data_IF_126326700479
#
_entry.id   IF_126326700479
#
_cell.length_a   1.000
_cell.length_b   1.000
_cell.length_c   1.000
_cell.angle_alpha   90.00
_cell.angle_beta   90.00
_cell.angle_gamma   90.00
#
_symmetry.space_group_name_H-M   'P 1'
#
loop_
_entity.id
_entity.type
_entity.pdbx_description
1 polymer ?
2 branched ?
3 non-polymer ?
4 non-polymer ?
5 non-polymer ?
6 non-polymer ?
7 non-polymer ?
8 non-polymer ?
9 non-polymer ?
10 water ?
#
# COMPACT_ATOMS: atom_id res chain seq x y z
N UNK A 1 1.39 -21.09 26.89
CA UNK A 1 1.07 -20.08 25.89
C UNK A 1 2.31 -19.68 25.11
N UNK A 2 2.24 -19.84 23.79
CA UNK A 2 3.35 -19.51 22.90
C UNK A 2 3.56 -18.00 22.81
N UNK A 3 2.48 -17.25 23.02
CA UNK A 3 2.54 -15.80 23.05
C UNK A 3 1.90 -15.28 24.31
N UNK A 4 1.66 -13.98 24.36
CA UNK A 4 1.09 -13.36 25.54
C UNK A 4 -0.01 -12.42 25.12
N UNK A 5 -1.25 -12.85 25.31
CA UNK A 5 -2.39 -12.02 24.97
C UNK A 5 -2.66 -11.04 26.11
N UNK A 6 -3.15 -9.85 25.76
CA UNK A 6 -3.46 -8.80 26.71
C UNK A 6 -4.75 -8.18 26.27
N UNK A 7 -5.30 -7.24 27.07
CA UNK A 7 -6.61 -6.76 26.64
C UNK A 7 -6.59 -6.29 25.19
N UNK A 8 -5.49 -5.67 24.75
CA UNK A 8 -5.42 -5.07 23.42
C UNK A 8 -4.09 -5.29 22.67
N UNK A 9 -3.45 -6.44 22.91
CA UNK A 9 -2.16 -6.71 22.33
C UNK A 9 -1.88 -8.22 22.29
N UNK A 10 -0.88 -8.61 21.51
CA UNK A 10 -0.44 -9.98 21.44
C UNK A 10 1.06 -10.03 21.18
N UNK A 11 1.83 -10.15 22.25
CA UNK A 11 3.28 -10.21 22.14
C UNK A 11 3.64 -11.63 21.74
N UNK A 12 4.39 -11.79 20.63
CA UNK A 12 4.75 -13.14 20.20
C UNK A 12 6.00 -13.64 20.96
N UNK A 13 5.86 -13.72 22.27
CA UNK A 13 6.92 -14.16 23.17
C UNK A 13 6.27 -14.82 24.41
N UNK A 14 6.79 -15.97 24.84
CA UNK A 14 6.26 -16.65 26.02
C UNK A 14 6.50 -15.85 27.31
N UNK A 15 5.50 -15.82 28.19
CA UNK A 15 5.67 -15.11 29.47
C UNK A 15 5.99 -16.02 30.65
N UNK A 16 6.62 -17.16 30.39
CA UNK A 16 6.97 -18.08 31.45
C UNK A 16 8.04 -17.47 32.36
N UNK A 17 8.82 -16.54 31.81
CA UNK A 17 9.85 -15.84 32.57
C UNK A 17 9.39 -14.49 33.11
N UNK A 18 8.11 -14.18 32.94
CA UNK A 18 7.52 -12.96 33.47
C UNK A 18 8.07 -11.66 32.89
N UNK A 19 8.89 -11.76 31.84
CA UNK A 19 9.48 -10.56 31.24
C UNK A 19 8.52 -9.77 30.34
N UNK A 20 7.61 -10.47 29.66
CA UNK A 20 6.67 -9.82 28.75
C UNK A 20 5.98 -8.63 29.42
N UNK A 21 5.87 -7.52 28.68
CA UNK A 21 5.16 -6.31 29.10
C UNK A 21 4.31 -5.85 27.93
N UNK A 22 3.38 -4.93 28.19
CA UNK A 22 2.49 -4.42 27.15
C UNK A 22 3.21 -3.45 26.23
N UNK A 23 3.07 -3.65 24.90
CA UNK A 23 3.77 -2.76 23.95
C UNK A 23 3.21 -1.34 24.02
N UNK A 24 2.25 -1.12 24.92
CA UNK A 24 1.70 0.22 25.14
C UNK A 24 2.24 0.85 26.43
N UNK A 25 2.82 0.00 27.29
CA UNK A 25 3.30 0.43 28.60
C UNK A 25 4.85 0.51 28.71
N UNK A 26 5.56 -0.40 28.08
CA UNK A 26 7.02 -0.42 28.22
C UNK A 26 7.81 -0.94 27.01
N UNK A 27 9.09 -0.56 26.93
CA UNK A 27 9.97 -1.01 25.84
C UNK A 27 9.94 -2.51 25.66
N UNK A 28 10.20 -2.99 24.44
CA UNK A 28 10.09 -4.42 24.11
C UNK A 28 11.45 -5.04 23.87
N UNK A 29 12.47 -4.44 24.47
CA UNK A 29 13.85 -4.90 24.28
C UNK A 29 14.11 -6.37 24.65
N UNK A 30 13.19 -6.97 25.41
CA UNK A 30 13.33 -8.39 25.71
C UNK A 30 13.04 -9.26 24.47
N UNK A 31 12.36 -8.66 23.48
CA UNK A 31 11.93 -9.33 22.25
C UNK A 31 13.06 -9.55 21.27
N UNK A 32 13.94 -8.56 21.17
CA UNK A 32 15.11 -8.64 20.31
C UNK A 32 16.21 -7.67 20.78
N UNK A 33 17.35 -7.65 20.10
CA UNK A 33 18.44 -6.73 20.47
C UNK A 33 18.05 -5.28 20.17
N UNK A 34 18.43 -4.36 21.07
CA UNK A 34 18.12 -2.94 20.85
C UNK A 34 18.76 -2.39 19.56
N UNK A 35 19.83 -3.01 19.09
CA UNK A 35 20.39 -2.55 17.83
C UNK A 35 19.44 -2.85 16.67
N UNK A 36 18.61 -3.88 16.83
CA UNK A 36 17.56 -4.23 15.85
C UNK A 36 16.45 -3.19 15.81
N UNK A 37 16.12 -2.62 16.96
CA UNK A 37 15.17 -1.54 17.04
C UNK A 37 15.74 -0.28 16.40
N UNK A 38 17.06 -0.14 16.45
CA UNK A 38 17.75 0.97 15.82
C UNK A 38 17.74 0.81 14.31
N UNK A 39 17.82 -0.44 13.85
CA UNK A 39 17.73 -0.76 12.43
C UNK A 39 16.36 -0.39 11.87
N UNK A 40 15.30 -0.77 12.59
CA UNK A 40 13.95 -0.38 12.16
C UNK A 40 13.82 1.16 12.09
N UNK A 41 14.26 1.81 13.15
CA UNK A 41 14.24 3.26 13.25
C UNK A 41 14.94 3.86 12.04
N UNK A 42 16.18 3.41 11.82
CA UNK A 42 17.02 3.90 10.72
C UNK A 42 16.29 3.72 9.39
N UNK A 43 15.74 2.52 9.23
CA UNK A 43 14.90 2.13 8.10
C UNK A 43 13.73 3.09 7.86
N UNK A 44 12.93 3.33 8.90
CA UNK A 44 11.77 4.22 8.77
C UNK A 44 12.21 5.61 8.40
N UNK A 45 13.34 6.03 8.98
CA UNK A 45 13.90 7.33 8.72
C UNK A 45 14.20 7.51 7.22
N UNK A 46 14.80 6.49 6.62
CA UNK A 46 15.07 6.49 5.19
C UNK A 46 13.79 6.57 4.37
N UNK A 47 12.79 5.79 4.76
CA UNK A 47 11.51 5.78 4.07
C UNK A 47 10.87 7.16 4.12
N UNK A 48 10.95 7.81 5.28
CA UNK A 48 10.42 9.16 5.41
C UNK A 48 11.23 10.14 4.54
N UNK A 49 12.55 10.08 4.64
CA UNK A 49 13.37 11.00 3.90
C UNK A 49 13.36 10.76 2.38
N UNK A 50 13.03 9.54 1.96
CA UNK A 50 12.84 9.26 0.54
C UNK A 50 11.43 9.56 0.11
N UNK A 51 10.46 9.05 0.89
CA UNK A 51 9.04 9.16 0.56
C UNK A 51 8.50 10.59 0.55
N UNK A 52 8.88 11.39 1.53
CA UNK A 52 8.49 12.81 1.53
C UNK A 52 8.82 13.54 0.21
N UNK A 53 10.11 13.58 -0.19
CA UNK A 53 10.41 14.32 -1.43
C UNK A 53 9.94 13.66 -2.74
N UNK A 54 9.95 12.34 -2.90
CA UNK A 54 9.56 11.80 -4.20
C UNK A 54 8.06 11.91 -4.44
N UNK A 55 7.28 11.81 -3.38
CA UNK A 55 5.85 11.94 -3.53
C UNK A 55 5.43 13.39 -3.74
N UNK A 56 5.87 14.27 -2.85
CA UNK A 56 5.63 15.67 -3.02
C UNK A 56 6.03 16.12 -4.41
N UNK A 57 7.22 15.74 -4.83
CA UNK A 57 7.73 16.13 -6.14
C UNK A 57 6.76 15.69 -7.22
N UNK A 58 6.33 14.44 -7.14
CA UNK A 58 5.34 13.92 -8.06
C UNK A 58 4.07 14.79 -8.06
N UNK A 59 3.54 14.99 -6.86
CA UNK A 59 2.37 15.84 -6.69
C UNK A 59 2.61 17.24 -7.28
N UNK A 60 3.69 17.87 -6.87
CA UNK A 60 4.05 19.21 -7.33
C UNK A 60 4.18 19.29 -8.86
N UNK A 61 5.03 18.45 -9.45
CA UNK A 61 5.22 18.44 -10.90
C UNK A 61 3.91 18.24 -11.69
N UNK A 62 3.01 17.43 -11.15
CA UNK A 62 1.74 17.13 -11.81
C UNK A 62 0.83 18.35 -11.84
N UNK A 63 0.62 18.96 -10.68
CA UNK A 63 -0.17 20.18 -10.55
C UNK A 63 0.36 21.27 -11.49
N UNK A 64 1.68 21.44 -11.50
CA UNK A 64 2.33 22.50 -12.27
C UNK A 64 2.16 22.35 -13.79
N UNK A 65 2.13 21.12 -14.27
CA UNK A 65 1.99 20.88 -15.71
C UNK A 65 0.56 20.49 -16.12
N UNK A 66 -0.14 21.42 -16.76
CA UNK A 66 -1.52 21.21 -17.20
C UNK A 66 -1.69 20.05 -18.19
N UNK A 67 -0.69 19.78 -19.03
CA UNK A 67 -0.82 18.69 -19.99
C UNK A 67 -0.92 17.33 -19.30
N UNK A 68 -0.52 17.27 -18.03
CA UNK A 68 -0.57 16.04 -17.24
C UNK A 68 -1.97 15.75 -16.67
N UNK A 69 -2.96 15.55 -17.54
CA UNK A 69 -4.32 15.36 -17.07
C UNK A 69 -4.98 14.10 -17.65
N UNK A 70 -4.21 13.03 -17.83
CA UNK A 70 -4.76 11.76 -18.26
C UNK A 70 -5.09 10.91 -17.03
N UNK A 71 -5.80 9.79 -17.22
CA UNK A 71 -6.09 8.89 -16.09
C UNK A 71 -4.84 8.42 -15.32
N UNK A 72 -3.80 8.00 -16.02
CA UNK A 72 -2.52 7.70 -15.37
C UNK A 72 -2.02 8.85 -14.50
N UNK A 73 -1.92 10.03 -15.11
CA UNK A 73 -1.45 11.21 -14.40
C UNK A 73 -2.26 11.40 -13.12
N UNK A 74 -3.57 11.21 -13.26
CA UNK A 74 -4.47 11.32 -12.13
C UNK A 74 -4.22 10.25 -11.07
N UNK A 75 -4.09 9.00 -11.50
CA UNK A 75 -3.88 7.90 -10.56
C UNK A 75 -2.57 8.12 -9.83
N UNK A 76 -1.52 8.52 -10.52
CA UNK A 76 -0.25 8.68 -9.83
C UNK A 76 -0.21 9.85 -8.86
N UNK A 77 -0.89 10.94 -9.22
CA UNK A 77 -1.09 12.03 -8.30
C UNK A 77 -1.76 11.50 -7.03
N UNK A 78 -2.78 10.68 -7.23
CA UNK A 78 -3.51 10.07 -6.13
C UNK A 78 -2.63 9.24 -5.16
N UNK A 79 -1.81 8.36 -5.73
CA UNK A 79 -0.79 7.63 -4.97
C UNK A 79 0.17 8.56 -4.22
N UNK A 80 0.62 9.61 -4.90
CA UNK A 80 1.47 10.60 -4.25
C UNK A 80 0.84 11.13 -2.97
N UNK A 81 -0.46 11.43 -3.02
CA UNK A 81 -1.18 11.87 -1.83
C UNK A 81 -1.28 10.74 -0.81
N UNK A 82 -1.67 9.56 -1.26
CA UNK A 82 -1.75 8.41 -0.37
C UNK A 82 -0.43 8.17 0.37
N UNK A 83 0.68 8.23 -0.36
CA UNK A 83 1.99 8.05 0.22
C UNK A 83 2.35 9.13 1.24
N UNK A 84 1.94 10.38 1.00
CA UNK A 84 2.24 11.44 1.95
C UNK A 84 1.48 11.24 3.24
N UNK A 85 0.30 10.65 3.10
CA UNK A 85 -0.47 10.22 4.26
C UNK A 85 0.22 9.07 5.01
N UNK A 86 0.81 8.14 4.27
CA UNK A 86 1.53 7.07 4.92
C UNK A 86 2.74 7.61 5.66
N UNK A 87 3.52 8.41 4.95
CA UNK A 87 4.72 9.00 5.54
C UNK A 87 4.36 9.77 6.80
N UNK A 88 3.59 10.84 6.64
CA UNK A 88 3.28 11.74 7.76
C UNK A 88 2.24 11.25 8.76
N UNK A 89 1.30 10.45 8.30
CA UNK A 89 0.27 9.96 9.19
C UNK A 89 0.76 8.77 9.97
N UNK A 90 1.57 7.93 9.31
CA UNK A 90 1.98 6.67 9.91
C UNK A 90 3.44 6.50 10.25
N UNK A 91 4.33 6.76 9.30
CA UNK A 91 5.75 6.44 9.47
C UNK A 91 6.42 7.22 10.60
N UNK A 92 6.08 8.50 10.73
CA UNK A 92 6.57 9.32 11.84
C UNK A 92 6.33 8.62 13.19
N UNK A 93 5.19 7.99 13.31
CA UNK A 93 4.82 7.27 14.52
C UNK A 93 5.59 5.96 14.65
N UNK A 94 5.73 5.24 13.55
CA UNK A 94 6.44 3.97 13.58
C UNK A 94 7.93 4.23 13.85
N UNK A 95 8.44 5.32 13.27
CA UNK A 95 9.80 5.73 13.57
C UNK A 95 9.96 5.95 15.08
N UNK A 96 9.19 6.90 15.60
CA UNK A 96 9.25 7.23 17.00
C UNK A 96 9.00 6.01 17.90
N UNK A 97 8.09 5.14 17.49
CA UNK A 97 7.86 3.91 18.26
C UNK A 97 9.11 3.03 18.28
N UNK A 98 9.73 2.86 17.12
CA UNK A 98 10.98 2.08 17.04
C UNK A 98 12.11 2.62 17.93
N UNK A 99 12.19 3.94 18.03
CA UNK A 99 13.20 4.61 18.85
C UNK A 99 12.99 4.31 20.33
N UNK A 100 11.75 4.34 20.78
CA UNK A 100 11.46 4.02 22.18
C UNK A 100 11.24 2.53 22.42
N UNK A 101 11.10 1.77 21.33
CA UNK A 101 10.93 0.32 21.43
C UNK A 101 9.53 -0.08 21.86
N UNK A 102 8.61 0.86 21.77
CA UNK A 102 7.20 0.57 22.08
C UNK A 102 6.30 1.76 21.75
N UNK A 103 5.00 1.54 21.81
CA UNK A 103 4.03 2.57 21.48
C UNK A 103 3.78 3.53 22.64
N UNK A 104 4.68 4.50 22.81
CA UNK A 104 4.53 5.47 23.90
C UNK A 104 3.29 6.32 23.68
N UNK A 105 2.82 6.35 22.44
CA UNK A 105 1.59 7.06 22.12
C UNK A 105 0.37 6.19 22.39
N UNK A 106 0.58 5.02 23.00
CA UNK A 106 -0.49 4.08 23.29
C UNK A 106 -1.28 3.64 22.06
N UNK A 107 -2.47 3.09 22.28
CA UNK A 107 -3.33 2.62 21.17
C UNK A 107 -3.63 3.70 20.11
N UNK A 108 -3.66 4.96 20.52
CA UNK A 108 -3.91 5.98 19.52
C UNK A 108 -2.74 5.99 18.51
N UNK A 109 -1.52 5.83 18.99
CA UNK A 109 -0.37 5.73 18.11
C UNK A 109 -0.41 4.53 17.17
N UNK A 110 -0.76 3.39 17.75
CA UNK A 110 -1.00 2.17 17.00
C UNK A 110 -2.07 2.32 15.92
N UNK A 111 -3.12 3.09 16.19
CA UNK A 111 -4.18 3.30 15.21
C UNK A 111 -3.65 4.10 14.03
N UNK A 112 -2.90 5.14 14.32
CA UNK A 112 -2.27 5.93 13.28
C UNK A 112 -1.41 5.06 12.34
N UNK A 113 -0.53 4.26 12.94
CA UNK A 113 0.43 3.44 12.22
C UNK A 113 -0.31 2.43 11.35
N UNK A 114 -1.33 1.81 11.92
CA UNK A 114 -2.11 0.78 11.23
C UNK A 114 -3.05 1.35 10.19
N UNK A 115 -3.72 2.43 10.53
CA UNK A 115 -4.62 3.08 9.59
C UNK A 115 -3.93 3.49 8.29
N UNK A 116 -2.94 4.38 8.38
CA UNK A 116 -2.34 4.92 7.17
C UNK A 116 -1.57 3.89 6.36
N UNK A 117 -1.05 2.88 7.04
CA UNK A 117 -0.38 1.82 6.32
C UNK A 117 -1.45 1.09 5.52
N UNK A 118 -2.51 0.70 6.20
CA UNK A 118 -3.60 0.00 5.56
C UNK A 118 -4.20 0.85 4.45
N UNK A 119 -4.39 2.11 4.74
CA UNK A 119 -4.98 3.02 3.79
C UNK A 119 -4.10 3.13 2.55
N UNK A 120 -2.82 3.40 2.76
CA UNK A 120 -1.91 3.58 1.64
C UNK A 120 -1.81 2.32 0.78
N UNK A 121 -1.75 1.16 1.43
CA UNK A 121 -1.67 -0.10 0.70
C UNK A 121 -2.90 -0.35 -0.16
N UNK A 122 -4.07 -0.23 0.47
CA UNK A 122 -5.34 -0.37 -0.23
C UNK A 122 -5.58 0.66 -1.35
N UNK A 123 -5.21 1.92 -1.11
CA UNK A 123 -5.33 2.93 -2.15
C UNK A 123 -4.48 2.54 -3.36
N UNK A 124 -3.30 2.00 -3.10
CA UNK A 124 -2.46 1.49 -4.17
C UNK A 124 -3.11 0.30 -4.89
N UNK A 125 -3.71 -0.64 -4.14
CA UNK A 125 -4.37 -1.81 -4.72
C UNK A 125 -5.52 -1.42 -5.63
N UNK A 126 -6.44 -0.63 -5.07
CA UNK A 126 -7.62 -0.23 -5.81
C UNK A 126 -7.26 0.71 -6.94
N UNK A 127 -6.18 1.48 -6.77
CA UNK A 127 -5.74 2.30 -7.89
C UNK A 127 -5.34 1.40 -9.06
N UNK A 128 -4.70 0.28 -8.74
CA UNK A 128 -4.31 -0.67 -9.78
C UNK A 128 -5.54 -1.17 -10.55
N UNK A 129 -6.63 -1.36 -9.83
CA UNK A 129 -7.87 -1.78 -10.45
C UNK A 129 -8.34 -0.73 -11.46
N UNK A 130 -8.51 0.50 -11.00
CA UNK A 130 -8.83 1.63 -11.89
C UNK A 130 -7.91 1.74 -13.12
N UNK A 131 -6.61 1.60 -12.94
CA UNK A 131 -5.71 1.64 -14.09
C UNK A 131 -5.94 0.48 -15.07
N UNK A 132 -6.12 -0.72 -14.54
CA UNK A 132 -6.29 -1.89 -15.39
C UNK A 132 -7.55 -1.73 -16.22
N UNK A 133 -8.58 -1.21 -15.59
CA UNK A 133 -9.86 -0.99 -16.26
C UNK A 133 -9.72 0.08 -17.32
N UNK A 134 -9.02 1.15 -16.97
CA UNK A 134 -8.69 2.21 -17.92
C UNK A 134 -7.87 1.65 -19.10
N UNK A 135 -6.89 0.79 -18.84
CA UNK A 135 -6.12 0.15 -19.91
C UNK A 135 -7.06 -0.71 -20.75
N UNK A 136 -8.00 -1.37 -20.08
CA UNK A 136 -8.93 -2.26 -20.75
C UNK A 136 -9.79 -1.44 -21.70
N UNK A 137 -10.46 -0.44 -21.16
CA UNK A 137 -11.32 0.41 -21.95
C UNK A 137 -10.57 1.09 -23.11
N UNK A 138 -9.38 1.60 -22.84
CA UNK A 138 -8.62 2.36 -23.84
C UNK A 138 -7.92 1.49 -24.90
N UNK A 139 -7.63 0.25 -24.56
CA UNK A 139 -6.87 -0.62 -25.46
C UNK A 139 -7.74 -1.63 -26.21
N UNK A 140 -8.97 -1.82 -25.73
CA UNK A 140 -9.89 -2.77 -26.36
C UNK A 140 -11.23 -2.11 -26.65
N UNK A 141 -11.46 -0.94 -26.07
CA UNK A 141 -12.72 -0.19 -26.22
C UNK A 141 -13.97 -1.07 -26.41
N UNK A 142 -14.25 -1.94 -25.42
CA UNK A 142 -15.40 -2.84 -25.46
C UNK A 142 -16.73 -2.08 -25.47
N UNK A 143 -16.99 -1.29 -24.43
CA UNK A 143 -18.21 -0.49 -24.39
C UNK A 143 -18.31 0.38 -25.64
N UNK A 144 -19.50 0.91 -25.90
CA UNK A 144 -19.77 1.71 -27.09
C UNK A 144 -18.85 2.91 -27.22
N UNK A 145 -19.30 3.91 -27.98
CA UNK A 145 -18.56 5.15 -28.17
C UNK A 145 -18.47 5.90 -26.84
N UNK A 146 -17.57 5.45 -25.98
CA UNK A 146 -17.43 5.98 -24.63
C UNK A 146 -16.07 6.65 -24.45
N UNK A 147 -16.00 7.59 -23.51
CA UNK A 147 -14.76 8.32 -23.22
C UNK A 147 -14.37 8.28 -21.75
N UNK A 148 -13.31 7.53 -21.46
CA UNK A 148 -12.72 7.50 -20.13
C UNK A 148 -11.81 8.72 -19.95
N UNK A 149 -12.43 9.89 -19.81
CA UNK A 149 -11.68 11.13 -19.77
C UNK A 149 -11.44 11.65 -18.37
N UNK A 150 -11.25 12.96 -18.26
CA UNK A 150 -10.94 13.59 -16.99
C UNK A 150 -12.02 13.35 -15.95
N UNK A 151 -13.28 13.41 -16.37
CA UNK A 151 -14.39 13.22 -15.47
C UNK A 151 -14.32 11.86 -14.74
N UNK A 152 -14.09 10.81 -15.52
CA UNK A 152 -13.97 9.48 -14.94
C UNK A 152 -12.72 9.34 -14.10
N UNK A 153 -11.71 10.12 -14.44
CA UNK A 153 -10.46 10.14 -13.68
C UNK A 153 -10.78 10.49 -12.24
N UNK A 154 -11.44 11.62 -12.05
CA UNK A 154 -11.87 12.05 -10.72
C UNK A 154 -12.70 10.95 -10.04
N UNK A 155 -13.70 10.43 -10.76
CA UNK A 155 -14.53 9.36 -10.21
C UNK A 155 -13.68 8.14 -9.88
N UNK A 156 -12.67 7.88 -10.70
CA UNK A 156 -11.72 6.82 -10.44
C UNK A 156 -10.99 7.02 -9.11
N UNK A 157 -10.43 8.21 -8.92
CA UNK A 157 -9.74 8.54 -7.69
C UNK A 157 -10.65 8.39 -6.45
N UNK A 158 -11.81 9.06 -6.46
CA UNK A 158 -12.74 8.98 -5.34
C UNK A 158 -13.05 7.53 -5.01
N UNK A 159 -13.21 6.72 -6.04
CA UNK A 159 -13.50 5.30 -5.88
C UNK A 159 -12.46 4.59 -5.01
N UNK A 160 -11.18 4.77 -5.34
CA UNK A 160 -10.06 4.19 -4.57
C UNK A 160 -10.11 4.56 -3.09
N UNK A 161 -10.51 5.79 -2.79
CA UNK A 161 -10.60 6.26 -1.41
C UNK A 161 -11.72 5.57 -0.69
N UNK A 162 -12.80 5.32 -1.42
CA UNK A 162 -13.99 4.69 -0.86
C UNK A 162 -13.66 3.26 -0.46
N UNK A 163 -13.07 2.51 -1.38
CA UNK A 163 -12.74 1.12 -1.08
C UNK A 163 -11.70 1.05 0.02
N UNK A 164 -10.61 1.80 -0.14
CA UNK A 164 -9.57 1.79 0.88
C UNK A 164 -10.06 2.15 2.29
N UNK A 165 -11.00 3.09 2.42
CA UNK A 165 -11.52 3.47 3.74
C UNK A 165 -12.46 2.39 4.28
N UNK A 166 -13.11 1.71 3.35
CA UNK A 166 -13.96 0.58 3.67
C UNK A 166 -13.15 -0.53 4.32
N UNK A 167 -11.85 -0.56 4.05
CA UNK A 167 -10.97 -1.54 4.66
C UNK A 167 -10.26 -1.00 5.90
N UNK A 168 -9.78 0.25 5.83
CA UNK A 168 -8.94 0.83 6.87
C UNK A 168 -9.71 1.39 8.08
N UNK A 169 -10.90 1.94 7.85
CA UNK A 169 -11.67 2.60 8.91
C UNK A 169 -12.43 1.69 9.89
N UNK A 170 -13.13 0.63 9.39
CA UNK A 170 -13.96 -0.17 10.29
C UNK A 170 -13.23 -0.61 11.57
N UNK A 171 -11.94 -0.94 11.46
CA UNK A 171 -11.23 -1.36 12.68
C UNK A 171 -10.94 -0.19 13.64
N UNK A 172 -11.26 1.03 13.21
CA UNK A 172 -11.14 2.19 14.09
C UNK A 172 -12.36 2.33 14.97
N UNK A 173 -13.50 1.80 14.53
CA UNK A 173 -14.78 1.98 15.22
C UNK A 173 -15.48 0.69 15.65
N UNK A 174 -14.74 -0.38 15.91
CA UNK A 174 -15.37 -1.58 16.43
C UNK A 174 -15.34 -2.86 15.62
N UNK A 175 -15.04 -2.79 14.33
CA UNK A 175 -14.90 -4.00 13.54
C UNK A 175 -13.42 -4.38 13.36
N UNK A 176 -12.98 -5.39 14.10
CA UNK A 176 -11.56 -5.70 14.21
C UNK A 176 -10.84 -4.51 14.89
N UNK A 177 -9.51 -4.52 14.85
CA UNK A 177 -8.73 -3.44 15.46
C UNK A 177 -7.26 -3.46 15.04
N UNK A 178 -6.64 -2.31 15.12
CA UNK A 178 -5.20 -2.22 14.89
C UNK A 178 -4.42 -2.72 16.12
N UNK A 179 -3.38 -3.50 15.87
CA UNK A 179 -2.72 -4.17 16.98
C UNK A 179 -1.23 -4.29 16.67
N UNK A 180 -0.38 -4.18 17.70
CA UNK A 180 1.05 -4.31 17.42
C UNK A 180 1.48 -5.67 16.86
N UNK A 181 2.48 -5.65 15.98
CA UNK A 181 2.95 -6.85 15.30
C UNK A 181 4.46 -7.00 15.43
N UNK A 182 4.93 -8.24 15.32
CA UNK A 182 6.36 -8.51 15.31
C UNK A 182 7.08 -8.03 16.55
N UNK A 183 8.07 -7.18 16.36
CA UNK A 183 8.78 -6.59 17.49
C UNK A 183 7.93 -5.53 18.17
N UNK A 184 6.67 -5.42 17.77
CA UNK A 184 5.72 -4.53 18.42
C UNK A 184 5.90 -3.07 18.06
N UNK A 185 6.53 -2.78 16.92
CA UNK A 185 6.77 -1.38 16.56
C UNK A 185 6.02 -0.91 15.33
N UNK A 186 5.16 -1.77 14.81
CA UNK A 186 4.25 -1.42 13.74
C UNK A 186 2.93 -2.08 14.08
N UNK A 187 1.85 -1.58 13.50
CA UNK A 187 0.55 -2.11 13.80
C UNK A 187 -0.19 -2.58 12.54
N UNK A 188 -0.84 -3.73 12.66
CA UNK A 188 -1.65 -4.26 11.57
C UNK A 188 -3.02 -4.70 12.05
N UNK A 189 -3.80 -5.25 11.13
CA UNK A 189 -5.09 -5.82 11.48
C UNK A 189 -4.88 -6.97 12.47
N UNK A 190 -5.87 -7.22 13.33
CA UNK A 190 -5.74 -8.31 14.30
C UNK A 190 -6.03 -9.70 13.70
N UNK A 191 -4.97 -10.35 13.21
CA UNK A 191 -5.02 -11.73 12.74
C UNK A 191 -4.68 -12.67 13.89
N UNK A 192 -4.36 -12.08 15.04
CA UNK A 192 -3.73 -12.79 16.17
C UNK A 192 -4.72 -13.40 17.13
N UNK A 193 -5.83 -12.70 17.37
CA UNK A 193 -6.85 -13.19 18.31
C UNK A 193 -8.25 -13.17 17.71
N UNK A 194 -9.14 -14.01 18.23
CA UNK A 194 -10.53 -14.00 17.73
C UNK A 194 -11.33 -12.82 18.28
N UNK A 195 -10.99 -12.40 19.50
CA UNK A 195 -11.63 -11.26 20.15
C UNK A 195 -13.01 -10.96 19.60
N UNK A 196 -13.95 -11.85 19.90
CA UNK A 196 -15.31 -11.82 19.38
C UNK A 196 -16.06 -10.49 19.54
N UNK A 197 -15.66 -9.67 20.52
CA UNK A 197 -16.31 -8.38 20.78
C UNK A 197 -16.17 -7.39 19.63
N UNK A 198 -15.12 -7.57 18.85
CA UNK A 198 -14.88 -6.70 17.72
C UNK A 198 -15.02 -7.50 16.42
N UNK A 199 -15.54 -8.72 16.54
CA UNK A 199 -15.78 -9.59 15.41
C UNK A 199 -14.58 -9.76 14.49
N UNK A 200 -13.41 -9.97 15.09
CA UNK A 200 -12.17 -10.10 14.35
C UNK A 200 -12.25 -11.04 13.14
N UNK A 201 -12.56 -12.31 13.40
CA UNK A 201 -12.68 -13.32 12.37
C UNK A 201 -13.35 -12.80 11.09
N UNK A 202 -14.53 -12.20 11.23
CA UNK A 202 -15.28 -11.83 10.03
C UNK A 202 -14.62 -10.69 9.27
N UNK A 203 -13.83 -9.87 9.95
CA UNK A 203 -13.16 -8.75 9.30
C UNK A 203 -12.01 -9.24 8.45
N UNK A 204 -11.21 -10.14 9.01
CA UNK A 204 -10.06 -10.69 8.30
C UNK A 204 -10.52 -11.34 7.01
N UNK A 205 -11.63 -12.08 7.08
CA UNK A 205 -12.21 -12.71 5.90
C UNK A 205 -12.62 -11.63 4.88
N UNK A 206 -13.35 -10.65 5.37
CA UNK A 206 -13.79 -9.53 4.53
C UNK A 206 -12.60 -8.87 3.84
N UNK A 207 -11.55 -8.63 4.59
CA UNK A 207 -10.35 -7.96 4.08
C UNK A 207 -9.69 -8.75 2.96
N UNK A 208 -9.39 -10.02 3.21
CA UNK A 208 -8.69 -10.87 2.25
C UNK A 208 -9.52 -11.07 0.99
N UNK A 209 -10.83 -11.15 1.15
CA UNK A 209 -11.70 -11.42 0.02
C UNK A 209 -12.04 -10.17 -0.79
N UNK A 210 -12.50 -9.13 -0.09
CA UNK A 210 -12.88 -7.91 -0.77
C UNK A 210 -11.71 -6.98 -1.07
N UNK A 211 -10.69 -7.01 -0.21
CA UNK A 211 -9.61 -6.03 -0.29
C UNK A 211 -8.30 -6.66 -0.70
N UNK A 212 -8.37 -7.83 -1.30
CA UNK A 212 -7.18 -8.47 -1.82
C UNK A 212 -7.55 -9.29 -3.05
N UNK A 213 -8.30 -10.37 -2.83
CA UNK A 213 -8.77 -11.28 -3.88
C UNK A 213 -9.60 -10.60 -4.97
N UNK A 214 -10.71 -9.98 -4.61
CA UNK A 214 -11.57 -9.40 -5.63
C UNK A 214 -10.78 -8.45 -6.54
N UNK A 215 -10.04 -7.49 -5.95
CA UNK A 215 -9.25 -6.58 -6.79
C UNK A 215 -8.29 -7.32 -7.73
N UNK A 216 -7.62 -8.36 -7.23
CA UNK A 216 -6.78 -9.21 -8.08
C UNK A 216 -7.55 -9.92 -9.21
N UNK A 217 -8.76 -10.42 -8.92
CA UNK A 217 -9.63 -10.98 -9.95
C UNK A 217 -9.87 -9.94 -11.04
N UNK A 218 -10.31 -8.76 -10.63
CA UNK A 218 -10.59 -7.71 -11.60
C UNK A 218 -9.39 -7.38 -12.49
N UNK A 219 -8.22 -7.24 -11.88
CA UNK A 219 -7.01 -6.93 -12.63
C UNK A 219 -6.65 -8.09 -13.57
N UNK A 220 -6.76 -9.31 -13.06
CA UNK A 220 -6.49 -10.52 -13.85
C UNK A 220 -7.41 -10.62 -15.07
N UNK A 221 -8.67 -10.26 -14.87
CA UNK A 221 -9.61 -10.20 -15.96
C UNK A 221 -9.13 -9.22 -17.04
N UNK A 222 -8.80 -7.99 -16.61
CA UNK A 222 -8.33 -6.95 -17.52
C UNK A 222 -7.09 -7.37 -18.26
N UNK A 223 -6.16 -7.99 -17.53
CA UNK A 223 -4.95 -8.57 -18.10
C UNK A 223 -5.30 -9.62 -19.16
N UNK A 224 -6.39 -10.35 -18.93
CA UNK A 224 -6.87 -11.29 -19.91
C UNK A 224 -7.25 -10.60 -21.21
N UNK A 225 -8.11 -9.59 -21.09
CA UNK A 225 -8.58 -8.82 -22.24
C UNK A 225 -7.46 -8.16 -23.04
N UNK A 226 -6.37 -7.78 -22.36
CA UNK A 226 -5.23 -7.15 -23.03
C UNK A 226 -4.31 -8.12 -23.79
N UNK A 227 -4.06 -9.28 -23.20
CA UNK A 227 -3.25 -10.30 -23.87
C UNK A 227 -3.97 -10.75 -25.13
N UNK A 228 -5.25 -11.04 -24.99
CA UNK A 228 -6.12 -11.43 -26.10
C UNK A 228 -6.08 -10.41 -27.24
N UNK A 229 -6.39 -9.16 -26.92
CA UNK A 229 -6.42 -8.06 -27.89
C UNK A 229 -5.06 -7.73 -28.52
N UNK A 230 -4.03 -7.55 -27.70
CA UNK A 230 -2.69 -7.30 -28.22
C UNK A 230 -2.33 -8.43 -29.20
N UNK A 231 -3.14 -9.48 -29.18
CA UNK A 231 -2.95 -10.67 -30.00
C UNK A 231 -3.82 -10.70 -31.28
N UNK A 232 -5.14 -10.82 -31.13
CA UNK A 232 -6.02 -10.94 -32.31
C UNK A 232 -7.31 -10.11 -32.28
N UNK A 233 -7.44 -9.24 -31.28
CA UNK A 233 -8.61 -8.37 -31.23
C UNK A 233 -8.22 -6.91 -31.53
N UNK A 234 -6.93 -6.69 -31.79
CA UNK A 234 -6.39 -5.36 -32.04
C UNK A 234 -5.88 -5.19 -33.47
N UNK A 235 -5.57 -6.30 -34.14
CA UNK A 235 -5.15 -6.27 -35.54
C UNK A 235 -6.35 -5.89 -36.41
N UNK A 236 -7.53 -5.89 -35.79
CA UNK A 236 -8.77 -5.51 -36.46
C UNK A 236 -9.25 -4.16 -35.96
N UNK A 237 -8.54 -3.62 -34.96
CA UNK A 237 -8.83 -2.30 -34.42
C UNK A 237 -7.93 -1.27 -35.09
N UNK A 238 -7.12 -1.75 -36.04
CA UNK A 238 -6.21 -0.91 -36.81
C UNK A 238 -5.37 0.03 -35.93
N UNK A 239 -5.03 -0.44 -34.73
CA UNK A 239 -4.19 0.35 -33.84
C UNK A 239 -2.91 0.75 -34.57
N UNK A 240 -2.83 2.01 -34.96
CA UNK A 240 -1.65 2.50 -35.65
C UNK A 240 -0.39 2.24 -34.82
N UNK A 241 0.63 1.68 -35.46
CA UNK A 241 1.89 1.36 -34.77
C UNK A 241 2.48 2.53 -34.00
N UNK A 242 2.04 3.75 -34.32
CA UNK A 242 2.56 4.96 -33.67
C UNK A 242 1.98 5.17 -32.29
N UNK A 243 0.69 4.85 -32.14
CA UNK A 243 0.02 5.00 -30.85
C UNK A 243 0.34 3.83 -29.94
N UNK A 244 0.27 2.62 -30.49
CA UNK A 244 0.60 1.41 -29.74
C UNK A 244 1.93 1.51 -29.01
N UNK A 245 2.91 2.15 -29.64
CA UNK A 245 4.24 2.27 -29.03
C UNK A 245 4.21 3.16 -27.78
N UNK A 246 3.24 4.07 -27.73
CA UNK A 246 3.08 4.96 -26.57
C UNK A 246 2.04 4.41 -25.61
N UNK A 247 1.14 3.59 -26.14
CA UNK A 247 0.11 2.94 -25.34
C UNK A 247 0.63 1.60 -24.81
N UNK A 248 1.78 1.19 -25.31
CA UNK A 248 2.40 -0.03 -24.84
C UNK A 248 3.37 0.38 -23.73
N UNK A 249 3.92 1.59 -23.83
CA UNK A 249 4.74 2.11 -22.75
C UNK A 249 3.92 2.05 -21.48
N UNK A 250 2.75 2.70 -21.55
CA UNK A 250 1.84 2.82 -20.41
C UNK A 250 1.31 1.49 -19.93
N UNK A 251 1.00 0.60 -20.87
CA UNK A 251 0.49 -0.69 -20.48
C UNK A 251 1.58 -1.48 -19.75
N UNK A 252 2.80 -1.40 -20.26
CA UNK A 252 3.91 -2.09 -19.62
C UNK A 252 4.08 -1.58 -18.21
N UNK A 253 3.95 -0.27 -18.06
CA UNK A 253 4.14 0.33 -16.76
C UNK A 253 3.12 -0.16 -15.75
N UNK A 254 1.86 -0.24 -16.17
CA UNK A 254 0.83 -0.68 -15.25
C UNK A 254 1.15 -2.09 -14.80
N UNK A 255 1.53 -2.93 -15.76
CA UNK A 255 1.89 -4.30 -15.44
C UNK A 255 3.01 -4.35 -14.40
N UNK A 256 4.06 -3.54 -14.60
CA UNK A 256 5.14 -3.45 -13.61
C UNK A 256 4.65 -3.00 -12.24
N UNK A 257 3.78 -1.98 -12.22
CA UNK A 257 3.22 -1.51 -10.97
C UNK A 257 2.45 -2.61 -10.24
N UNK A 258 1.80 -3.47 -11.03
CA UNK A 258 1.02 -4.57 -10.49
C UNK A 258 1.95 -5.63 -9.89
N UNK A 259 3.04 -5.89 -10.61
CA UNK A 259 4.02 -6.86 -10.14
C UNK A 259 4.71 -6.35 -8.88
N UNK A 260 5.12 -5.08 -8.89
CA UNK A 260 5.76 -4.45 -7.73
C UNK A 260 4.88 -4.54 -6.50
N UNK A 261 3.57 -4.33 -6.69
CA UNK A 261 2.64 -4.45 -5.57
C UNK A 261 2.65 -5.86 -4.95
N UNK A 262 2.67 -6.87 -5.81
CA UNK A 262 2.69 -8.26 -5.37
C UNK A 262 4.00 -8.59 -4.65
N UNK A 263 5.09 -8.01 -5.15
CA UNK A 263 6.40 -8.25 -4.58
C UNK A 263 6.44 -7.63 -3.19
N UNK A 264 5.82 -6.46 -3.09
CA UNK A 264 5.81 -5.69 -1.88
C UNK A 264 4.87 -6.26 -0.80
N UNK A 265 3.69 -6.72 -1.21
CA UNK A 265 2.65 -7.07 -0.24
C UNK A 265 2.36 -8.54 -0.03
N UNK A 266 2.61 -9.38 -1.03
CA UNK A 266 2.42 -10.82 -0.84
C UNK A 266 3.10 -11.38 0.43
N UNK A 267 4.37 -11.00 0.67
CA UNK A 267 5.03 -11.55 1.87
C UNK A 267 4.24 -11.24 3.14
N UNK A 268 3.73 -10.02 3.25
CA UNK A 268 2.92 -9.62 4.40
C UNK A 268 1.60 -10.41 4.44
N UNK A 269 0.94 -10.42 3.29
CA UNK A 269 -0.25 -11.21 3.05
C UNK A 269 -0.11 -12.63 3.56
N UNK A 270 0.88 -13.36 3.05
CA UNK A 270 1.15 -14.72 3.48
C UNK A 270 1.33 -14.92 4.99
N UNK A 271 2.18 -14.12 5.62
CA UNK A 271 2.37 -14.26 7.07
C UNK A 271 1.04 -13.96 7.80
N UNK A 272 0.34 -12.94 7.36
CA UNK A 272 -0.91 -12.58 8.01
C UNK A 272 -1.89 -13.74 7.94
N UNK A 273 -2.04 -14.31 6.74
CA UNK A 273 -2.93 -15.44 6.51
C UNK A 273 -2.50 -16.67 7.33
N UNK A 274 -1.20 -16.90 7.39
CA UNK A 274 -0.67 -17.94 8.23
C UNK A 274 -1.04 -17.70 9.70
N UNK A 275 -0.55 -16.62 10.28
CA UNK A 275 -0.90 -16.32 11.66
C UNK A 275 -2.40 -16.54 11.90
N UNK A 276 -3.21 -16.03 10.97
CA UNK A 276 -4.66 -16.11 11.12
C UNK A 276 -5.18 -17.55 11.21
N UNK A 277 -4.53 -18.46 10.50
CA UNK A 277 -4.94 -19.84 10.49
C UNK A 277 -4.08 -20.71 11.40
N UNK A 278 -3.32 -20.06 12.28
CA UNK A 278 -2.45 -20.76 13.20
C UNK A 278 -2.32 -19.94 14.44
N UNK A 279 -3.42 -19.29 14.83
CA UNK A 279 -3.42 -18.48 16.04
C UNK A 279 -2.92 -19.28 17.24
N UNK A 280 -2.07 -18.66 18.04
CA UNK A 280 -1.53 -19.30 19.22
C UNK A 280 -0.29 -20.11 18.92
N UNK A 281 -0.05 -20.39 17.64
CA UNK A 281 1.10 -21.21 17.25
C UNK A 281 2.39 -20.51 17.64
N UNK A 282 3.49 -21.25 17.64
CA UNK A 282 4.76 -20.73 18.11
C UNK A 282 5.52 -19.95 17.03
N UNK A 283 5.44 -18.63 17.06
CA UNK A 283 6.20 -17.81 16.14
C UNK A 283 6.80 -16.61 16.84
N UNK A 284 7.97 -16.17 16.39
CA UNK A 284 8.65 -15.06 17.01
C UNK A 284 8.28 -13.70 16.46
N UNK A 285 8.86 -12.64 17.04
CA UNK A 285 8.52 -11.27 16.63
C UNK A 285 9.15 -10.95 15.28
N UNK A 286 10.14 -11.71 14.87
CA UNK A 286 10.80 -11.46 13.59
C UNK A 286 9.95 -11.98 12.43
N UNK A 287 9.04 -12.90 12.75
CA UNK A 287 8.24 -13.56 11.74
C UNK A 287 7.44 -12.53 10.94
N UNK A 288 6.91 -11.52 11.61
CA UNK A 288 6.07 -10.53 10.93
C UNK A 288 6.79 -9.20 10.72
N UNK A 289 7.85 -8.96 11.48
CA UNK A 289 8.56 -7.70 11.41
C UNK A 289 9.12 -7.46 10.01
N UNK A 290 9.81 -8.46 9.47
CA UNK A 290 10.42 -8.29 8.14
C UNK A 290 9.36 -8.02 7.07
N UNK A 291 8.36 -8.90 6.94
CA UNK A 291 7.37 -8.60 5.89
C UNK A 291 6.63 -7.25 6.07
N UNK A 292 6.28 -6.91 7.30
CA UNK A 292 5.55 -5.68 7.60
C UNK A 292 6.34 -4.44 7.19
N UNK A 293 7.58 -4.34 7.68
CA UNK A 293 8.43 -3.19 7.38
C UNK A 293 8.82 -3.18 5.92
N UNK A 294 8.93 -4.35 5.32
CA UNK A 294 9.23 -4.39 3.91
C UNK A 294 8.09 -3.78 3.12
N UNK A 295 6.87 -4.15 3.48
CA UNK A 295 5.68 -3.67 2.81
C UNK A 295 5.60 -2.14 2.80
N UNK A 296 6.24 -1.52 3.80
CA UNK A 296 6.17 -0.07 3.94
C UNK A 296 6.93 0.67 2.84
N UNK A 297 7.64 -0.07 1.99
CA UNK A 297 8.28 0.52 0.80
C UNK A 297 7.21 0.88 -0.22
N UNK A 298 5.98 0.49 0.09
CA UNK A 298 4.84 0.81 -0.76
C UNK A 298 4.62 2.33 -0.84
N UNK A 299 5.16 3.04 0.16
CA UNK A 299 5.06 4.49 0.22
C UNK A 299 6.01 5.15 -0.77
N UNK A 300 6.91 4.37 -1.36
CA UNK A 300 8.01 4.90 -2.18
C UNK A 300 8.11 4.34 -3.61
N UNK A 301 7.90 3.04 -3.81
CA UNK A 301 8.21 2.44 -5.11
C UNK A 301 7.41 2.95 -6.32
N UNK A 302 6.17 3.39 -6.11
CA UNK A 302 5.32 3.81 -7.23
C UNK A 302 5.77 5.08 -7.99
N UNK A 303 5.95 6.19 -7.28
CA UNK A 303 6.51 7.35 -7.98
C UNK A 303 7.81 7.05 -8.72
N UNK A 304 8.66 6.20 -8.15
CA UNK A 304 9.91 5.79 -8.79
C UNK A 304 9.68 5.00 -10.07
N UNK A 305 8.80 4.01 -10.05
CA UNK A 305 8.44 3.30 -11.28
C UNK A 305 7.94 4.28 -12.33
N UNK A 306 7.09 5.20 -11.87
CA UNK A 306 6.54 6.29 -12.68
C UNK A 306 7.62 7.12 -13.39
N UNK A 307 8.49 7.71 -12.58
CA UNK A 307 9.58 8.51 -13.10
C UNK A 307 10.41 7.73 -14.13
N UNK A 308 10.68 6.46 -13.81
CA UNK A 308 11.55 5.63 -14.65
C UNK A 308 10.88 5.06 -15.90
N UNK A 309 9.56 5.01 -15.95
CA UNK A 309 8.90 4.33 -17.08
C UNK A 309 7.95 5.20 -17.91
N UNK A 310 7.74 6.43 -17.48
CA UNK A 310 6.89 7.35 -18.22
C UNK A 310 7.65 8.60 -18.64
N UNK A 311 8.17 8.56 -19.86
CA UNK A 311 9.04 9.61 -20.41
C UNK A 311 8.43 11.01 -20.28
N UNK A 312 7.13 11.11 -20.51
CA UNK A 312 6.49 12.40 -20.42
C UNK A 312 6.54 12.94 -19.01
N UNK A 313 6.27 12.06 -18.03
CA UNK A 313 6.33 12.51 -16.66
C UNK A 313 7.77 12.85 -16.29
N UNK A 314 8.69 12.00 -16.72
CA UNK A 314 10.10 12.24 -16.45
C UNK A 314 10.59 13.61 -16.96
N UNK A 315 10.33 13.89 -18.23
CA UNK A 315 10.74 15.15 -18.87
C UNK A 315 10.14 16.36 -18.16
N UNK A 316 8.88 16.25 -17.76
CA UNK A 316 8.23 17.35 -17.07
C UNK A 316 8.92 17.59 -15.75
N UNK A 317 9.32 16.50 -15.11
CA UNK A 317 10.02 16.58 -13.85
C UNK A 317 11.35 17.31 -14.00
N UNK A 318 12.18 16.88 -14.94
CA UNK A 318 13.47 17.52 -15.21
C UNK A 318 13.25 19.00 -15.49
N UNK A 319 12.22 19.29 -16.27
CA UNK A 319 11.82 20.66 -16.58
C UNK A 319 11.48 21.44 -15.31
N UNK A 320 10.58 20.90 -14.50
CA UNK A 320 10.27 21.53 -13.23
C UNK A 320 11.52 21.80 -12.40
N UNK A 321 12.40 20.81 -12.32
CA UNK A 321 13.57 20.88 -11.46
C UNK A 321 14.67 21.75 -12.04
N UNK A 322 14.66 21.94 -13.35
CA UNK A 322 15.68 22.77 -13.98
C UNK A 322 15.15 24.14 -14.39
N UNK A 323 13.85 24.32 -14.21
CA UNK A 323 13.17 25.58 -14.49
C UNK A 323 13.22 25.92 -15.98
N UNK A 324 12.09 25.75 -16.65
CA UNK A 324 11.99 26.10 -18.06
C UNK A 324 12.54 25.03 -18.99
N UNK A 325 13.87 24.97 -19.10
CA UNK A 325 14.52 24.03 -20.02
C UNK A 325 15.04 22.86 -19.22
N UNK A 326 15.12 21.70 -19.85
CA UNK A 326 15.62 20.49 -19.20
C UNK A 326 16.90 19.94 -19.83
N UNK A 330 7.34 20.49 -19.80
CA UNK A 330 6.55 21.69 -20.13
C UNK A 330 5.07 21.33 -20.28
N UNK A 331 4.19 22.21 -19.79
CA UNK A 331 2.76 21.99 -19.87
C UNK A 331 1.97 23.08 -19.19
N UNK A 332 2.27 23.35 -17.92
X LIG B 1 4.01 -11.74 32.63
X LIG B 1 2.83 -10.77 32.55
X LIG B 1 2.95 -9.67 33.59
X LIG B 1 3.25 -10.22 34.98
X LIG B 1 4.40 -11.22 34.89
X LIG B 1 4.75 -11.84 36.23
X LIG B 1 1.61 -9.63 30.75
X LIG B 1 1.55 -8.13 30.79
X LIG B 1 2.73 -10.19 31.21
X LIG B 1 1.78 -8.87 33.66
X LIG B 1 3.56 -9.16 35.87
X LIG B 1 4.12 -12.22 33.95
X LIG B 1 5.15 -13.17 36.00
X LIG B 1 0.67 -10.28 30.33
X LIG B 2 3.15 -9.28 37.25
X LIG B 2 3.83 -8.19 38.08
X LIG B 2 3.24 -8.05 39.48
X LIG B 2 1.72 -8.18 39.52
X LIG B 2 1.26 -9.33 38.63
X LIG B 2 -0.25 -9.44 38.57
X LIG B 2 6.18 -7.63 37.79
X LIG B 2 6.61 -6.56 38.75
X LIG B 2 5.25 -8.48 38.21
X LIG B 2 3.63 -6.80 40.03
X LIG B 2 1.31 -8.42 40.84
X LIG B 2 1.76 -9.13 37.34
X LIG B 2 -0.78 -8.37 37.82
X LIG B 2 6.67 -7.68 36.66
X LIG B 3 0.63 -7.36 41.55
X LIG B 3 -0.84 -7.35 41.16
X LIG B 3 -1.62 -6.30 41.95
X LIG B 3 -1.38 -6.51 43.44
X LIG B 3 0.11 -6.57 43.76
X LIG B 3 0.34 -6.90 45.23
X LIG B 3 -1.41 -8.64 41.40
X LIG B 3 -3.02 -6.37 41.64
X LIG B 3 -1.99 -5.44 44.18
X LIG B 3 0.75 -7.57 42.97
X LIG B 3 0.60 -5.69 45.97
X LIG C 1 2.33 -23.79 21.00
X LIG C 1 0.97 -24.34 20.55
X LIG C 1 1.00 -25.86 20.59
X LIG C 1 2.26 -26.49 19.99
X LIG C 1 3.53 -25.71 20.30
X LIG C 1 4.67 -26.18 19.41
X LIG C 1 -0.27 -24.12 22.67
X LIG C 1 -1.24 -25.21 22.99
X LIG C 1 -0.10 -23.78 21.38
X LIG C 1 -0.13 -26.41 19.94
X LIG C 1 2.40 -27.78 20.56
X LIG C 1 3.35 -24.32 20.17
X LIG C 1 5.86 -25.46 19.68
X LIG C 1 0.34 -23.58 23.59
X LIG C 2 2.15 -28.91 19.70
X LIG C 2 3.04 -30.08 20.15
X LIG C 2 2.74 -31.37 19.39
X LIG C 2 1.24 -31.66 19.54
X LIG C 2 0.42 -30.46 19.07
X LIG C 2 -1.07 -30.70 19.23
X LIG C 2 5.20 -29.59 21.12
X LIG C 2 6.55 -30.23 21.10
X LIG C 2 4.45 -29.74 20.03
X LIG C 2 3.50 -32.43 19.93
X LIG C 2 0.88 -32.81 18.81
X LIG C 2 0.80 -29.30 19.78
X LIG C 2 -1.80 -29.57 18.81
X LIG C 2 4.81 -28.97 22.11
X LIG C 3 0.54 -34.00 19.56
X LIG C 3 -0.50 -34.79 18.79
X LIG C 3 -0.85 -36.06 19.56
X LIG C 3 0.43 -36.86 19.78
X LIG C 3 1.46 -35.99 20.50
X LIG C 3 2.79 -36.71 20.74
X LIG C 3 -0.01 -35.12 17.47
X LIG C 3 -1.84 -36.81 18.84
X LIG C 3 0.15 -38.05 20.52
X LIG C 3 1.71 -34.80 19.74
X LIG C 3 3.05 -36.77 22.14
X LIG D 1 -14.89 11.87 -19.35
X LIG E 1 1.96 -22.25 26.56
X LIG E 1 2.24 -22.54 25.39
X LIG E 1 2.27 -23.18 27.70
X LIG F 1 -3.73 -7.07 2.63
X LIG F 1 -3.60 -7.53 1.19
X LIG F 1 -2.60 -6.75 0.36
X LIG F 1 -2.89 -5.26 0.45
X LIG F 1 -2.98 -4.77 1.88
X LIG F 1 -3.36 -5.60 2.88
X LIG F 1 -3.49 -5.14 4.31
X LIG F 1 -2.45 -4.63 4.98
X LIG F 1 -2.43 -4.14 6.37
X LIG F 1 -1.27 -3.55 6.77
X LIG F 1 -1.01 -2.97 8.10
X LIG F 1 0.15 -2.51 8.60
X LIG F 1 1.54 -2.46 8.07
X LIG F 1 2.43 -1.68 8.74
X LIG F 1 3.85 -1.50 8.41
X LIG F 1 -5.19 -7.32 3.04
X LIG F 1 -2.81 -7.93 3.49
X LIG F 1 -2.62 -3.33 2.13
X LIG F 1 -3.63 -4.32 7.26
X LIG F 1 1.97 -3.25 6.88
X LIG G 1 18.25 20.96 -13.50
X LIG G 1 18.54 22.19 -13.43
X LIG G 1 19.03 19.95 -12.72
X LIG G 1 19.43 20.51 -11.35
X LIG G 1 18.25 21.02 -10.55
X LIG G 1 18.32 20.57 -9.09
X LIG G 1 17.77 19.16 -8.94
X LIG G 1 17.75 18.73 -7.47
X LIG G 1 16.63 17.72 -7.22
X LIG G 1 16.23 17.72 -5.75
X LIG G 1 14.79 17.24 -5.57
X LIG G 1 14.65 15.76 -5.91
X LIG G 1 13.57 15.11 -5.05
X LIG G 1 13.46 13.59 -5.30
X LIG G 1 14.80 12.90 -5.08
X LIG G 1 14.66 11.46 -4.55
X LIG G 1 14.49 11.46 -3.03
X LIG H 1 14.84 25.99 -11.19
X LIG H 1 15.84 25.84 -11.95
X LIG H 1 14.99 25.80 -9.69
X LIG H 1 14.96 24.31 -9.31
X LIG H 1 14.21 24.03 -8.02
X LIG H 1 13.02 23.11 -8.24
X LIG H 1 11.71 23.85 -8.02
X LIG H 1 10.59 22.90 -7.64
X LIG H 1 9.88 23.35 -6.37
X LIG H 1 10.33 22.53 -5.16
X LIG H 1 9.87 21.08 -5.32
X LIG H 1 10.88 20.13 -4.70
X LIG H 1 10.23 18.83 -4.21
X LIG H 1 10.95 18.32 -2.96
X LIG H 1 10.24 18.83 -1.71
X LIG H 1 10.83 18.21 -0.45
X LIG H 1 11.70 19.22 0.31
X LIG I 1 9.88 -6.41 -12.43
X LIG I 1 10.66 -5.62 -11.41
X LIG I 1 9.75 -5.23 -10.24
X LIG I 1 9.96 -3.78 -9.82
X LIG I 1 10.65 -3.65 -8.46
X LIG I 1 9.65 -3.71 -7.29
X LIG I 1 10.13 -2.92 -6.08
X LIG I 1 9.15 -3.07 -4.92
X LIG I 1 9.87 -2.90 -3.59
X LIG I 1 11.34 -3.04 -16.98
X LIG I 1 12.24 -2.63 -15.83
X LIG I 1 11.85 -1.24 -15.31
X LIG I 1 12.49 -1.02 -13.94
X LIG I 1 11.68 -0.08 -13.06
X LIG I 1 11.55 -0.62 -11.63
X LIG I 1 12.06 0.37 -10.58
X LIG I 1 11.50 0.08 -9.18
X LIG I 1 12.48 0.32 -8.03
X LIG I 1 11.82 1.03 -6.85
X LIG I 1 12.11 0.40 -5.49
X LIG J 1 4.55 -18.52 5.11
X LIG J 1 3.97 -17.55 5.64
X LIG J 1 5.98 -18.55 5.50
X LIG J 1 3.98 -19.79 5.60
X LIG J 1 4.38 -18.50 3.65
X LIG J 1 3.75 -17.16 3.22
X LIG J 1 4.53 -16.42 2.12
X LIG J 1 3.68 -15.63 1.11
X LIG J 1 2.65 -16.47 0.38
X LIG J 1 1.45 -15.69 -0.16
X LIG J 1 0.16 -16.20 0.48
X LIG J 1 -1.09 -15.41 0.11
X LIG J 1 -2.32 -15.84 0.91
X LIG J 1 -3.65 -15.31 0.39
X LIG J 1 -4.83 -16.11 0.95
X LIG J 1 -6.20 -15.47 0.71
X LIG K 1 7.98 -14.08 2.09
X LIG K 1 8.45 -14.57 3.46
X LIG K 1 8.83 -13.42 4.41
X LIG K 1 10.21 -12.82 4.14
X LIG K 1 10.18 -11.30 4.14
X LIG K 1 10.51 -10.70 2.77
X LIG K 1 11.41 -9.47 2.94
X LIG K 1 11.98 -8.92 1.63
X LIG K 1 13.38 -8.87 1.77
X LIG K 1 13.87 -7.61 1.41
X LIG K 1 14.68 -7.04 2.58
X LIG K 1 14.24 -5.76 2.99
X LIG K 1 13.60 -5.81 4.25
X LIG K 1 14.11 -4.68 5.17
X LIG K 1 13.06 -4.31 6.04
X LIG K 1 13.28 -4.69 7.39
X LIG K 1 13.88 -3.61 8.30
X LIG L 1 -7.93 9.67 10.39
X LIG L 1 -7.79 8.41 11.25
X LIG L 1 -6.89 8.67 12.46
X LIG L 1 -6.85 7.46 13.38
X LIG L 1 -6.57 7.89 14.82
X LIG L 1 -7.12 6.86 15.79
X LIG L 1 -6.82 7.26 17.22
X LIG L 1 -7.96 6.82 18.14
X LIG L 1 -7.49 5.82 19.02
X LIG L 1 -7.75 6.11 20.37
X LIG L 1 -8.33 4.86 21.04
X LIG L 1 -8.82 3.99 20.06
X LIG L 1 -8.43 2.67 20.34
X LIG L 1 -9.47 1.69 19.78
X LIG L 1 -8.96 0.99 18.66
X LIG M 1 -2.67 -11.70 -9.85
X LIG M 1 -3.24 -11.16 -11.17
X LIG M 1 -2.34 -10.09 -11.79
X LIG M 1 -1.76 -10.55 -13.13
X LIG M 1 -0.26 -10.83 -13.02
X LIG M 1 0.45 -10.53 -14.33
X LIG M 1 1.80 -11.24 -14.41
X LIG M 1 2.35 -11.16 -15.83
X LIG M 1 3.59 -10.46 -15.88
X LIG M 1 4.68 -11.22 -16.36
X LIG N 1 14.86 8.43 -6.92
X LIG N 1 14.45 8.67 -8.37
X LIG N 1 15.66 8.75 -9.32
X LIG N 1 15.21 8.84 -10.78
X LIG N 1 16.09 9.79 -11.60
X LIG N 1 15.55 10.05 -13.01
X LIG N 1 15.97 11.42 -13.54
X LIG N 1 16.04 11.42 -15.08
X LIG N 1 16.94 10.42 -15.53
X LIG N 1 17.65 10.82 -16.70
X LIG N 1 17.93 9.62 -17.62
X LIG N 1 17.56 9.97 -18.93
X LIG N 1 17.10 8.85 -19.65
X LIG N 1 15.80 9.17 -20.42
X LIG N 1 15.30 10.45 -20.13
X LIG N 1 14.76 11.08 -21.29
X LIG N 1 15.63 12.30 -21.62
X LIG N 1 16.41 12.07 -22.78
X LIG O 1 8.44 -25.43 1.14
X LIG O 1 7.01 -25.03 1.52
X LIG O 1 6.11 -26.25 1.73
X LIG O 1 4.97 -25.95 2.71
X LIG O 1 3.65 -25.68 2.00
X LIG O 1 2.45 -25.80 2.93
X LIG O 1 1.13 -25.76 2.17
X LIG O 1 -0.06 -25.90 3.13
X LIG O 1 -1.23 -25.50 2.47
X LIG O 1 -1.91 -24.49 3.19
X LIG O 1 -2.53 -23.48 2.19
X LIG O 1 -2.00 -22.17 2.35
X LIG O 1 -1.86 -21.44 1.14
X LIG O 1 -0.41 -21.41 0.60
X LIG O 1 0.45 -22.27 1.32
X LIG O 1 1.70 -21.69 1.65
X LIG O 1 2.07 -22.00 3.13
X LIG O 1 0.95 -22.50 3.86
X LIG O 1 0.79 -21.94 5.15
X LIG O 1 -0.65 -21.42 5.31
X LIG O 1 -0.65 -20.04 5.64
X LIG P 1 -16.17 -14.59 -20.33
X LIG P 1 -16.84 -14.65 -18.96
X LIG P 1 -15.97 -15.39 -17.95
X LIG P 1 -15.26 -14.42 -17.00
X LIG P 1 -15.41 -14.80 -15.52
X LIG P 1 -14.23 -14.28 -14.73
X LIG P 1 -14.67 -13.32 -13.62
X LIG P 1 -14.98 -11.95 -14.22
X LIG P 1 -15.31 -11.01 -13.21
X LIG P 1 -14.48 -9.86 -13.24
X LIG P 1 -15.32 -8.62 -13.57
X LIG P 1 -14.85 -8.04 -14.77
#
# INVERSE_FOLDING_TARGET
MNGTEGPNFYVPFSNKTGVVRSPFEAPQYYLAEPWQFSMLAAYMFLLIMLGFPINFLTLYVTVQHKKLRTPLNYILLNLAVADLFMVFGGFTTTLYTSLHGYFVFGPTGCNLEGFFATLGGEIALWSLVVLAIERYVVVCKPMSNFRFGENHAIMGVAFTWVMALACAAPPLVGWSRYIPEGMQCSCGIDYYTPHEETNNESFVIYMFVVHFIIPLIVIFFCYGQLVFTVKEAAAQQQESATTQKAEKEVTRMVIIMVIAFLICWLPYAGVAFYIFTHQGSDFGPIFMTIPAFFAKTSAVYNPVIYIMMNKQFRNCMVTTLCCGKNPLGDDEASTTVSKTETSQVAPA
NAG C1 C2 C3 C4 C5 C6 C7 C8 N2 O3 O4 O5 O6 O7
NAG C1 C2 C3 C4 C5 C6 C7 C8 N2 O3 O4 O5 O6 O7
BMA C1 C2 C3 C4 C5 C6 O2 O3 O4 O5 O6
NAG C1 C2 C3 C4 C5 C6 C7 C8 N2 O3 O4 O5 O6 O7
NAG C1 C2 C3 C4 C5 C6 C7 C8 N2 O3 O4 O5 O6 O7
BMA C1 C2 C3 C4 C5 C6 O2 O3 O4 O5 O6
ZN ZN
ACE C O CH3
RET C1 C2 C3 C4 C5 C6 C7 C8 C9 C10 C11 C12 C13 C14 C15 C16 C17 C18 C19 C20
PLM C1 O1 C2 C3 C4 C5 C6 C7 C8 C9 CA CB CC CD CE CF CG
PLM C1 O1 C2 C3 C4 C5 C6 C7 C8 C9 CA CB CC CD CE CF CG
PEF C10 C11 C12 C13 C14 C15 C16 C17 C18 C30 C31 C32 C33 C34 C35 C36 C37 C38 C39 C40
LDA N1 O1 CM1 CM2 C1 C2 C3 C4 C5 C6 C7 C8 C9 C10 C11 C12
C8E C1 C2 C3 C4 C5 C6 C7 C8 O9 C10 C11 O12 C13 C14 O15 C16 C17
C8E C1 C2 C3 C4 C5 C6 C7 C8 O9 C10 C11 O12 C13 C14 O15
C8E C1 C2 C3 C4 C5 C6 C7 C8 O9 C10
C8E C1 C2 C3 C4 C5 C6 C7 C8 O9 C10 C11 O12 C13 C14 O15 C16 C17 O18
C8E C1 C2 C3 C4 C5 C6 C7 C8 O9 C10 C11 O12 C13 C14 O15 C16 C17 O18 C19 C20 O21
C8E C1 C2 C3 C4 C5 C6 C7 C8 O9 C10 C11 O12
#
